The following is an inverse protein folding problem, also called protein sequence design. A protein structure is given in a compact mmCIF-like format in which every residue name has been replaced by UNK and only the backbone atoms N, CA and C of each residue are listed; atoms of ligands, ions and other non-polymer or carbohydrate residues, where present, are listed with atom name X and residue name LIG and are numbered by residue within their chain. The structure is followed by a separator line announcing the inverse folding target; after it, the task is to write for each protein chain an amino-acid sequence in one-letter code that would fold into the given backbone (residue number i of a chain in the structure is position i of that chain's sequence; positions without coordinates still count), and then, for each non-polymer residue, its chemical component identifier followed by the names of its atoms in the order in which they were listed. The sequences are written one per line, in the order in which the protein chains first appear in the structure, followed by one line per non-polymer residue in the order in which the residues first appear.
data_IF_334617582917
#
_entry.id   IF_334617582917
#
_cell.length_a   1.000
_cell.length_b   1.000
_cell.length_c   1.000
_cell.angle_alpha   90.00
_cell.angle_beta   90.00
_cell.angle_gamma   90.00
#
_symmetry.space_group_name_H-M   'P 1'
#
loop_
_entity.id
_entity.type
_entity.pdbx_description
1 polymer ?
#
# COMPACT_ATOMS: atom_id res chain seq x y z
N UNK A 1 -3.98 0.98 11.76
CA UNK A 1 -2.33 1.23 11.27
C UNK A 1 -1.80 -0.33 11.88
N UNK A 2 -0.83 -1.13 11.53
CA UNK A 2 -0.03 -1.56 12.08
C UNK A 2 1.56 -0.75 12.57
N UNK A 3 2.25 -1.13 13.76
CA UNK A 3 3.63 -0.25 13.83
C UNK A 3 4.09 -0.32 12.66
N UNK A 4 4.82 -1.56 11.76
CA UNK A 4 5.62 -1.69 10.34
C UNK A 4 4.84 -0.67 9.30
N UNK A 5 3.63 -0.36 9.30
CA UNK A 5 2.79 0.64 8.54
C UNK A 5 3.47 2.14 8.87
N UNK A 6 3.30 2.51 10.25
CA UNK A 6 3.33 3.71 10.64
C UNK A 6 5.30 4.17 10.54
N UNK A 7 5.97 3.01 10.39
CA UNK A 7 6.96 3.41 10.23
C UNK A 7 7.33 3.61 9.16
N UNK A 8 6.51 2.62 8.08
CA UNK A 8 6.61 2.86 6.61
C UNK A 8 5.73 4.20 6.07
N UNK A 9 4.72 4.90 6.68
CA UNK A 9 4.20 6.16 6.08
C UNK A 9 5.08 7.28 6.64
N UNK A 10 6.15 7.20 8.08
CA UNK A 10 6.56 8.64 8.19
C UNK A 10 8.43 8.33 7.41
N UNK A 11 8.57 6.88 6.76
CA UNK A 11 9.30 7.19 5.65
C UNK A 11 9.46 7.41 3.98
N UNK A 12 8.08 7.24 3.76
CA UNK A 12 7.75 6.73 2.53
C UNK A 12 6.64 7.82 1.79
N UNK A 13 5.56 8.15 2.45
CA UNK A 13 4.42 9.25 2.41
C UNK A 13 4.85 10.73 3.24
N UNK A 14 5.85 10.86 4.13
CA UNK A 14 5.88 11.70 5.50
C UNK A 14 4.68 12.33 5.82
N UNK A 15 4.77 13.41 6.56
CA UNK A 15 3.51 13.81 7.21
C UNK A 15 3.09 13.18 8.39
N UNK A 16 2.05 13.76 9.03
CA UNK A 16 1.53 13.14 10.03
C UNK A 16 0.50 11.94 9.60
N UNK A 17 0.87 10.88 10.50
CA UNK A 17 0.17 9.38 10.53
C UNK A 17 -1.84 9.83 10.45
N UNK A 18 -2.45 9.13 9.50
CA UNK A 18 -3.73 9.29 9.16
C UNK A 18 -4.15 8.63 10.23
N UNK A 19 -5.67 9.23 11.11
CA UNK A 19 -6.16 8.91 12.27
C UNK A 19 -6.73 7.65 12.16
N UNK A 20 -7.32 6.97 12.36
CA UNK A 20 -8.60 5.76 11.75
C UNK A 20 -9.83 6.22 11.07
N UNK A 21 -10.48 7.33 11.35
CA UNK A 21 -11.14 7.73 10.64
C UNK A 21 -10.97 8.39 9.00
N UNK A 22 -9.79 8.93 9.30
CA UNK A 22 -8.83 9.52 7.59
C UNK A 22 -8.70 8.22 6.96
N UNK A 23 -8.03 7.20 7.47
CA UNK A 23 -8.29 6.50 6.77
C UNK A 23 -8.97 5.44 6.23
N UNK A 24 -10.46 5.43 7.15
CA UNK A 24 -11.59 4.94 6.22
C UNK A 24 -11.78 5.62 5.04
N UNK A 25 -11.87 7.05 5.38
CA UNK A 25 -12.43 7.99 4.39
C UNK A 25 -11.13 7.66 3.16
N UNK A 26 -9.83 7.46 2.98
CA UNK A 26 -8.69 7.46 2.30
C UNK A 26 -9.54 6.06 1.67
N UNK A 27 -9.82 5.00 2.37
CA UNK A 27 -9.92 3.90 1.65
C UNK A 27 -11.34 3.50 0.85
N UNK A 28 -12.37 4.24 1.64
CA UNK A 28 -13.52 4.57 0.55
C UNK A 28 -13.28 5.24 -0.43
N UNK A 29 -12.20 6.67 -0.68
CA UNK A 29 -11.91 7.25 -1.60
C UNK A 29 -10.75 6.64 -3.16
N UNK A 30 -10.54 5.16 -2.46
CA UNK A 30 -9.13 4.66 -3.06
C UNK A 30 -10.28 3.62 -4.13
N UNK A 31 -9.40 3.45 -5.42
CA UNK A 31 -9.58 2.53 -5.94
C UNK A 31 -9.16 0.84 -5.73
N UNK A 32 -9.99 -0.42 -5.14
CA UNK A 32 -9.44 -1.36 -5.17
C UNK A 32 -8.29 -2.05 -6.08
N UNK A 33 -7.49 -2.25 -6.29
CA UNK A 33 -6.70 -2.72 -7.07
C UNK A 33 -6.66 -4.17 -7.27
N UNK A 34 -6.85 -4.89 -5.88
CA UNK A 34 -6.61 -6.34 -5.51
C UNK A 34 -8.18 -6.96 -4.52
N UNK A 35 -8.58 -7.30 -4.98
CA UNK A 35 -9.57 -8.54 -3.90
C UNK A 35 -8.50 -9.31 -2.88
N UNK A 36 -8.67 -9.52 -1.61
CA UNK A 36 -8.32 -10.58 -0.74
C UNK A 36 -8.64 -11.94 -1.18
N UNK A 37 -7.76 -12.75 -1.63
CA UNK A 37 -7.37 -14.32 -1.45
C UNK A 37 -7.18 -15.11 -0.88
N UNK A 38 -7.27 -16.33 -0.27
CA UNK A 38 -6.57 -17.45 -0.38
C UNK A 38 -6.03 -18.18 -1.44
N UNK A 39 -4.90 -18.16 -1.26
CA UNK A 39 -4.03 -18.99 -2.44
C UNK A 39 -3.23 -20.27 -1.75
N UNK A 40 -3.02 -21.22 -2.26
CA UNK A 40 -2.71 -22.36 -1.67
C UNK A 40 -0.97 -22.92 -2.35
N UNK A 41 0.04 -23.01 -1.76
CA UNK A 41 0.65 -23.54 -2.67
C UNK A 41 1.30 -24.57 -3.16
N UNK A 42 1.76 -25.63 -4.10
CA UNK A 42 1.80 -27.03 -4.47
C UNK A 42 1.92 -28.24 -3.48
N UNK A 43 2.43 -27.07 -2.23
CA UNK A 43 2.46 -28.56 -0.71
C UNK A 43 1.11 -28.38 0.01
N UNK A 44 0.36 -27.62 -0.34
CA UNK A 44 -1.45 -27.00 -0.18
C UNK A 44 -1.48 -26.16 1.37
N UNK A 45 -0.34 -25.71 1.65
CA UNK A 45 -0.30 -24.35 2.89
C UNK A 45 -0.90 -23.57 1.80
N UNK A 46 -1.92 -22.87 2.81
CA UNK A 46 -2.50 -21.59 2.32
C UNK A 46 -1.78 -20.05 3.03
N UNK A 47 -2.04 -19.67 1.74
CA UNK A 47 -1.34 -18.04 1.83
C UNK A 47 -2.64 -16.99 1.54
N UNK A 48 -2.13 -16.56 2.45
CA UNK A 48 -3.57 -15.26 2.56
C UNK A 48 -2.83 -13.91 1.44
N UNK A 49 -3.41 -13.65 0.57
CA UNK A 49 -3.29 -12.00 -0.35
C UNK A 49 -4.24 -11.45 0.41
N UNK A 50 -3.43 -10.69 0.85
CA UNK A 50 -4.38 -8.93 1.12
C UNK A 50 -4.91 -8.03 0.21
N UNK A 51 -6.19 -7.55 0.89
CA UNK A 51 -6.53 -5.92 -0.12
C UNK A 51 -5.60 -5.38 -0.70
N UNK A 52 -5.26 -4.48 -1.85
CA UNK A 52 -4.71 -3.51 -2.56
C UNK A 52 -5.64 -2.39 -2.61
N UNK A 53 -5.34 -1.20 -2.36
CA UNK A 53 -6.04 -0.18 -2.41
C UNK A 53 -5.70 1.25 -3.18
N UNK A 54 -5.71 1.49 -4.01
CA UNK A 54 -4.70 2.99 -4.85
C UNK A 54 -5.41 4.29 -4.33
N UNK A 55 -4.74 5.15 -4.05
CA UNK A 55 -5.76 6.22 -3.80
C UNK A 55 -5.00 7.33 -4.08
N UNK A 56 -5.15 7.49 -5.52
CA UNK A 56 -5.02 8.91 -6.42
C UNK A 56 -4.77 10.09 -5.69
N UNK A 57 -5.24 10.82 -5.03
CA UNK A 57 -5.41 11.92 -4.18
C UNK A 57 -4.06 11.76 -3.58
N UNK A 58 -3.74 11.32 -2.68
CA UNK A 58 -2.70 10.80 -1.81
C UNK A 58 -1.40 10.16 -2.52
N UNK A 59 -1.28 9.73 -3.77
CA UNK A 59 -0.45 9.58 -4.69
C UNK A 59 0.12 7.97 -3.85
N UNK A 60 -0.85 6.93 -2.66
CA UNK A 60 -0.30 6.00 -2.64
C UNK A 60 -0.78 4.81 -2.66
N UNK A 61 -0.27 3.16 -2.26
CA UNK A 61 -0.51 2.61 -2.62
C UNK A 61 -1.17 1.87 -0.80
N UNK A 62 -2.06 1.52 -0.04
CA UNK A 62 -2.28 0.78 0.64
C UNK A 62 -2.78 -0.40 0.54
N UNK A 63 -1.76 -1.14 1.23
CA UNK A 63 -2.45 -2.80 1.79
C UNK A 63 -3.24 -2.76 3.47
N UNK A 64 -4.34 -3.37 2.77
CA UNK A 64 -5.10 -3.94 3.83
C UNK A 64 -5.84 -5.24 4.51
N UNK A 65 -5.45 -5.82 5.63
CA UNK A 65 -6.05 -7.09 6.28
C UNK A 65 -7.59 -6.78 6.68
N UNK A 66 -8.68 -7.26 5.93
CA UNK A 66 -10.01 -6.80 6.41
C UNK A 66 -10.36 -8.11 7.38
N UNK A 67 -9.79 -8.95 7.95
CA UNK A 67 -10.05 -9.52 9.06
C UNK A 67 -9.55 -8.95 10.15
N UNK A 68 -8.45 -8.10 10.24
CA UNK A 68 -7.84 -7.66 11.25
C UNK A 68 -8.25 -6.16 11.01
N UNK A 69 -8.88 -5.59 10.55
CA UNK A 69 -9.10 -4.21 10.26
C UNK A 69 -8.16 -3.28 10.11
N UNK A 70 -7.16 -3.48 9.83
CA UNK A 70 -6.02 -2.89 9.59
C UNK A 70 -4.76 -2.43 8.32
N UNK A 71 -4.47 -1.37 7.97
CA UNK A 71 -3.24 -1.10 7.42
C UNK A 71 -1.90 -1.47 7.85
N UNK A 72 -1.88 -2.75 6.57
CA UNK A 72 -0.43 -3.08 7.10
C UNK A 72 0.66 -2.31 6.80
N UNK A 73 1.04 -1.89 5.63
CA UNK A 73 2.09 -1.23 4.61
C UNK A 73 0.93 -0.62 3.28
N UNK A 74 1.92 0.64 2.94
CA UNK A 74 1.67 1.80 2.36
C UNK A 74 2.66 1.82 1.61
N UNK A 75 2.83 1.77 0.21
CA UNK A 75 3.56 1.93 -0.91
C UNK A 75 3.63 3.48 -1.06
N UNK A 76 4.21 4.35 -1.94
CA UNK A 76 4.47 5.39 -2.27
C UNK A 76 5.46 5.84 -3.65
N UNK A 77 4.85 6.62 -4.52
CA UNK A 77 6.32 6.71 -5.81
C UNK A 77 7.37 7.25 -5.59
N UNK A 78 7.59 7.68 -3.92
CA UNK A 78 8.57 8.92 -3.85
C UNK A 78 9.81 7.66 -3.05
N UNK A 79 9.86 6.95 -2.78
CA UNK A 79 10.38 5.63 -2.91
C UNK A 79 10.88 4.69 -4.26
N UNK A 80 9.65 4.65 -5.32
CA UNK A 80 10.24 3.83 -6.54
C UNK A 80 10.90 4.68 -7.31
N UNK A 81 11.76 5.70 -6.95
CA UNK A 81 12.99 7.07 -7.65
C UNK A 81 14.07 6.81 -7.45
N UNK A 82 14.21 5.89 -6.35
CA UNK A 82 15.66 5.52 -5.83
C UNK A 82 16.12 4.74 -6.50
N UNK A 83 15.52 3.82 -7.36
CA UNK A 83 15.54 3.14 -8.22
C UNK A 83 15.60 2.92 -9.90
N UNK A 84 15.99 3.76 -10.17
CA UNK A 84 16.01 4.10 -11.72
C UNK A 84 15.91 4.90 -12.69
N UNK A 85 16.02 6.60 -11.93
CA UNK A 85 15.82 7.54 -12.80
C UNK A 85 17.13 8.19 -13.47
N UNK A 86 18.45 7.72 -13.47
CA UNK A 86 19.15 7.97 -14.32
C UNK A 86 19.21 7.23 -15.51
N UNK A 87 18.99 7.43 -16.63
CA UNK A 87 18.98 7.56 -18.43
C UNK A 87 17.82 7.18 -19.19
N UNK A 88 16.87 8.21 -18.78
CA UNK A 88 15.62 8.75 -20.15
C UNK A 88 15.90 9.65 -20.62
N UNK A 89 17.18 10.45 -20.69
CA UNK A 89 16.92 11.64 -22.39
C UNK A 89 17.69 11.06 -23.29
N UNK A 90 17.40 10.28 -23.56
CA UNK A 90 18.35 9.12 -25.09
C UNK A 90 16.95 8.79 -25.62
N UNK A 91 15.85 9.43 -26.20
CA UNK A 91 14.56 8.89 -27.34
C UNK A 91 14.10 10.43 -27.72
N UNK A 92 14.47 11.15 -28.59
CA UNK A 92 13.94 12.04 -29.91
C UNK A 92 14.09 11.14 -31.14
#
# INVERSE_FOLDING_TARGET
MSVHAQEKWEERVGGPIPSPEELAGMIEESVRIQKPRDLFTPRGFRVRILALYWHPGRGVVLKVDHLRDKVVTVLSPRVAGACGREDMDGWR
#
